data_IF_435652726021
#
_entry.id   IF_435652726021
#
_cell.length_a   1.000
_cell.length_b   1.000
_cell.length_c   1.000
_cell.angle_alpha   90.00
_cell.angle_beta   90.00
_cell.angle_gamma   90.00
#
_symmetry.space_group_name_H-M   'P 1'
#
loop_
_entity.id
_entity.type
_entity.pdbx_description
1 polymer ?
#
# COMPACT_ATOMS: atom_id res chain seq x y z
N UNK A 1 -4.35 7.27 0.85
CA UNK A 1 -5.16 6.35 1.36
C UNK A 1 -4.08 6.13 2.29
N UNK A 2 -4.28 5.80 3.73
CA UNK A 2 -3.15 5.01 4.26
C UNK A 2 -4.00 3.65 4.92
N UNK A 3 -3.31 2.54 5.09
CA UNK A 3 -3.49 1.11 5.26
C UNK A 3 -2.49 0.73 6.00
N UNK A 4 -3.05 -0.13 7.36
CA UNK A 4 -2.44 -0.60 8.49
C UNK A 4 -2.54 -1.84 8.39
N UNK A 5 -1.19 -2.46 8.34
CA UNK A 5 -1.45 -3.87 8.99
C UNK A 5 -0.05 -4.13 9.13
N UNK A 6 0.36 -5.49 9.33
CA UNK A 6 1.83 -5.99 9.64
C UNK A 6 2.29 -6.17 8.18
N UNK A 7 3.40 -5.45 8.20
CA UNK A 7 4.20 -5.83 6.49
C UNK A 7 3.49 -4.97 6.03
N UNK A 8 2.49 -3.92 5.78
CA UNK A 8 1.50 -3.23 4.92
C UNK A 8 2.86 -2.91 3.56
N UNK A 9 3.60 -2.12 4.29
CA UNK A 9 4.47 -0.87 3.06
C UNK A 9 5.12 -2.19 2.40
N UNK A 10 5.78 -3.17 2.90
CA UNK A 10 6.39 -4.39 2.00
C UNK A 10 5.65 -5.37 1.21
N UNK A 11 3.93 -5.61 1.38
CA UNK A 11 3.41 -6.06 1.00
C UNK A 11 2.34 -5.63 0.15
N UNK A 12 2.29 -4.12 0.38
CA UNK A 12 1.69 -3.05 -1.01
C UNK A 12 2.83 -2.97 -1.74
N UNK A 13 3.73 -2.34 -1.76
CA UNK A 13 4.84 -2.33 -3.03
C UNK A 13 5.18 -3.89 -3.56
N UNK A 14 4.38 -4.88 -3.11
CA UNK A 14 4.52 -6.14 -4.07
C UNK A 14 3.34 -5.65 -4.86
N UNK A 15 2.21 -5.93 -3.88
CA UNK A 15 0.76 -5.78 -4.55
C UNK A 15 0.32 -4.83 -5.86
N UNK A 16 1.33 -3.64 -5.73
CA UNK A 16 1.61 -2.57 -6.42
C UNK A 16 1.85 -2.96 -7.90
N UNK A 17 3.20 -3.97 -8.21
CA UNK A 17 4.33 -3.87 -9.03
C UNK A 17 5.14 -3.23 -8.59
N UNK A 18 6.59 -3.08 -9.56
CA UNK A 18 7.45 -2.58 -9.80
C UNK A 18 7.10 -1.34 -10.45
N UNK A 19 7.79 -0.33 -11.07
CA UNK A 19 7.35 1.18 -10.79
C UNK A 19 7.46 1.41 -12.91
N UNK A 20 7.53 0.17 -13.78
CA UNK A 20 7.16 0.45 -15.01
C UNK A 20 6.70 -1.05 -15.60
N UNK A 21 5.28 -0.93 -15.93
CA UNK A 21 3.99 -1.53 -15.74
C UNK A 21 4.63 -2.85 -16.87
N UNK A 22 5.20 -2.64 -17.95
CA UNK A 22 5.84 -3.80 -18.88
C UNK A 22 7.20 -4.72 -17.80
N UNK A 23 7.20 -4.70 -16.70
CA UNK A 23 7.88 -5.34 -16.23
C UNK A 23 7.85 -5.94 -14.78
N UNK A 24 6.73 -6.26 -15.06
CA UNK A 24 6.23 -7.02 -13.98
C UNK A 24 5.21 -8.04 -14.36
N UNK A 25 4.69 -9.38 -13.48
CA UNK A 25 4.01 -10.18 -13.69
C UNK A 25 2.27 -10.00 -13.41
N UNK A 26 1.96 -10.55 -14.22
CA UNK A 26 0.31 -10.42 -14.12
C UNK A 26 -0.67 -11.05 -12.72
N UNK A 27 -1.51 -10.52 -12.10
CA UNK A 27 -2.17 -10.19 -11.08
C UNK A 27 -1.90 -9.26 -10.23
N UNK A 28 -0.23 -8.09 -10.52
CA UNK A 28 0.18 -7.22 -9.64
C UNK A 28 -1.08 -5.63 -10.06
N UNK A 29 -1.76 -5.20 -9.40
CA UNK A 29 -1.98 -3.75 -9.84
C UNK A 29 -1.60 -3.26 -11.02
N UNK A 30 -0.32 -2.40 -11.20
CA UNK A 30 0.34 -2.32 -12.31
C UNK A 30 0.63 -3.01 -13.51
N UNK A 31 0.16 -4.47 -13.47
CA UNK A 31 0.76 -5.49 -14.03
C UNK A 31 -0.30 -5.77 -15.08
N UNK A 32 -1.71 -5.42 -14.36
CA UNK A 32 -2.85 -5.63 -14.69
C UNK A 32 -3.54 -4.50 -15.46
N UNK A 33 -2.87 -3.39 -14.74
CA UNK A 33 -4.12 -2.11 -15.10
C UNK A 33 -2.86 -1.03 -15.44
N UNK A 34 -1.96 -1.03 -15.97
CA UNK A 34 -1.13 -0.14 -16.37
C UNK A 34 -0.40 -0.70 -17.95
N UNK A 35 -0.10 0.07 -18.99
CA UNK A 35 1.29 -0.04 -20.32
C UNK A 35 2.43 0.81 -19.88
N UNK A 36 2.44 1.91 -19.23
CA UNK A 36 3.83 2.86 -19.64
C UNK A 36 4.16 2.94 -18.71
N UNK A 37 5.21 3.14 -18.06
CA UNK A 37 5.89 3.67 -16.67
C UNK A 37 4.91 5.06 -16.43
N UNK A 38 5.33 6.24 -17.01
CA UNK A 38 4.95 7.62 -16.89
C UNK A 38 2.79 7.47 -16.46
N UNK A 39 2.26 6.61 -16.53
CA UNK A 39 0.81 6.49 -16.39
C UNK A 39 0.44 4.55 -15.81
N UNK A 40 1.40 4.70 -14.76
CA UNK A 40 1.28 3.63 -13.84
C UNK A 40 0.43 3.37 -12.63
N UNK A 41 -0.29 4.46 -12.51
CA UNK A 41 -2.02 4.48 -12.07
C UNK A 41 -1.81 4.99 -10.43
N UNK A 42 -0.96 4.10 -9.88
CA UNK A 42 -0.71 4.54 -8.47
C UNK A 42 0.28 4.53 -7.64
N UNK A 43 0.50 5.00 -6.47
CA UNK A 43 1.66 5.48 -6.11
C UNK A 43 1.53 4.96 -4.36
N UNK A 44 2.99 3.83 -3.87
CA UNK A 44 2.85 3.47 -2.61
C UNK A 44 4.15 3.86 -1.97
N UNK A 45 4.71 4.16 -0.99
CA UNK A 45 5.70 4.72 0.08
C UNK A 45 7.00 3.35 -0.37
N UNK A 46 8.07 3.68 -0.15
CA UNK A 46 9.21 2.86 -0.49
C UNK A 46 9.66 2.42 0.68
N UNK A 47 9.30 2.71 2.05
CA UNK A 47 9.68 2.04 3.54
C UNK A 47 9.00 2.67 4.12
N UNK A 48 9.53 2.49 5.52
CA UNK A 48 8.84 2.87 7.17
C UNK A 48 9.16 4.32 7.04
N UNK A 49 10.28 4.89 6.64
CA UNK A 49 10.45 6.10 7.28
C UNK A 49 9.67 7.28 5.63
N UNK A 50 9.93 6.77 4.89
CA UNK A 50 8.85 7.34 3.95
C UNK A 50 7.30 7.44 3.63
N UNK A 51 6.84 6.14 4.30
CA UNK A 51 6.08 6.48 4.85
C UNK A 51 5.44 7.35 6.24
N UNK A 52 6.08 7.11 6.88
CA UNK A 52 5.20 8.08 7.99
C UNK A 52 5.70 9.80 7.39
N UNK A 53 6.49 9.80 6.47
CA UNK A 53 6.78 11.12 5.84
C UNK A 53 5.42 11.47 5.17
N UNK A 54 5.72 10.39 4.22
CA UNK A 54 4.18 10.72 3.51
C UNK A 54 2.71 11.02 3.99
N UNK A 55 2.59 9.87 4.80
CA UNK A 55 1.12 10.08 5.59
C UNK A 55 0.84 11.52 6.63
N UNK A 56 2.71 12.47 7.42
CA UNK A 56 2.12 13.38 7.61
C UNK A 56 1.62 14.78 6.73
N UNK A 57 2.80 14.45 5.47
CA UNK A 57 2.33 15.27 4.29
C UNK A 57 0.60 15.40 3.96
N UNK A 58 0.60 14.05 3.43
CA UNK A 58 -0.80 13.87 3.08
C UNK A 58 -2.13 14.32 4.62
N UNK A 59 -1.92 13.86 5.11
CA UNK A 59 -3.31 14.03 6.39
C UNK A 59 -2.84 14.62 7.73
N UNK A 60 -4.02 15.54 8.33
CA UNK A 60 -3.99 15.66 9.18
C UNK A 60 -4.25 14.68 10.67
N UNK A 61 -3.71 14.74 11.46
CA UNK A 61 -3.55 13.46 12.52
C UNK A 61 -5.06 13.14 13.06
N UNK A 62 -5.96 14.19 12.68
CA UNK A 62 -7.42 13.88 13.21
C UNK A 62 -8.46 13.51 11.68
N UNK A 63 -7.88 13.47 10.76
CA UNK A 63 -8.21 12.17 9.88
C UNK A 63 -7.97 10.98 9.02
N UNK A 64 -6.83 10.41 10.11
CA UNK A 64 -6.81 9.26 10.79
C UNK A 64 -7.90 8.72 11.63
N UNK A 65 -7.97 7.52 11.59
CA UNK A 65 -9.21 6.65 12.05
C UNK A 65 -8.50 5.52 13.19
N UNK A 66 -8.94 4.95 13.76
CA UNK A 66 -8.19 4.11 15.02
C UNK A 66 -9.46 3.36 15.43
N UNK A 67 -9.89 2.42 15.07
CA UNK A 67 -10.69 1.10 15.33
C UNK A 67 -10.21 -0.40 14.89
N UNK A 68 -10.48 -1.45 15.51
CA UNK A 68 -10.37 -2.59 15.32
C UNK A 68 -11.26 -3.46 14.65
N UNK A 69 -11.08 -3.97 13.57
CA UNK A 69 -11.79 -5.01 12.30
C UNK A 69 -12.23 -6.20 12.81
N UNK A 70 -13.98 -6.02 12.34
CA UNK A 70 -13.63 -7.50 13.43
C UNK A 70 -13.33 -8.70 12.65
N UNK A 71 -12.74 -9.00 11.42
CA UNK A 71 -11.64 -9.89 11.16
C UNK A 71 -10.27 -9.71 11.66
N UNK A 72 -10.05 -8.68 12.41
CA UNK A 72 -8.35 -9.14 13.19
C UNK A 72 -8.27 -10.20 13.57
N UNK A 73 -9.17 -10.83 14.63
CA UNK A 73 -8.90 -12.10 15.05
C UNK A 73 -8.08 -13.47 14.19
N UNK A 74 -9.46 -13.03 13.04
CA UNK A 74 -9.02 -14.11 12.05
C UNK A 74 -7.90 -13.92 11.21
N UNK A 75 -7.08 -13.01 10.95
CA UNK A 75 -6.09 -12.44 9.99
C UNK A 75 -4.91 -12.62 11.32
N UNK A 76 -4.88 -12.16 11.97
CA UNK A 76 -3.80 -11.86 12.93
C UNK A 76 -3.20 -13.39 14.23
N UNK A 77 -4.63 -13.97 14.16
CA UNK A 77 -5.19 -15.20 15.33
C UNK A 77 -4.61 -14.72 16.96
N UNK A 78 -4.77 -13.62 16.97
CA UNK A 78 -4.96 -13.49 18.56
C UNK A 78 -6.03 -13.41 19.11
N UNK A 79 -7.10 -14.72 19.54
CA UNK A 79 -7.33 -15.44 20.23
C UNK A 79 -7.02 -15.17 21.42
#
# INVERSE_FOLDING_TARGET
MVWEGEGVIKYGRKLIGATDPQKYEPGTIRGDLGVVVGRNIIHGSDGPETAKDEIALWFEPKELVSYTSNAEKWVYGVN
#
